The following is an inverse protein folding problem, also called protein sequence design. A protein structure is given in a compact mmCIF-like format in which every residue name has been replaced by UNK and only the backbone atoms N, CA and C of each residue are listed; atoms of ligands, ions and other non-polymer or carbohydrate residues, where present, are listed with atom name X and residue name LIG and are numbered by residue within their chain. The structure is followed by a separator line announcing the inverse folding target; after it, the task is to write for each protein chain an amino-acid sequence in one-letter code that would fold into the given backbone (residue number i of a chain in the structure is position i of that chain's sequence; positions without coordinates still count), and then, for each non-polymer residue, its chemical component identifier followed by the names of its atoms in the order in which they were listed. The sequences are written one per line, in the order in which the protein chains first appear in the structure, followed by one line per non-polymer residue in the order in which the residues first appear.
data_IF_895194974275
#
_entry.id   IF_895194974275
#
_cell.length_a   1.000
_cell.length_b   1.000
_cell.length_c   1.000
_cell.angle_alpha   90.00
_cell.angle_beta   90.00
_cell.angle_gamma   90.00
#
_symmetry.space_group_name_H-M   'P 1'
#
loop_
_entity.id
_entity.type
_entity.pdbx_description
1 polymer ?
#
# COMPACT_ATOMS: atom_id res chain seq x y z
N UNK A 1 -13.79 -15.94 -19.90
CA UNK A 1 -13.77 -15.45 -18.32
C UNK A 1 -12.25 -14.98 -19.04
N UNK A 2 -12.22 -13.40 -18.30
CA UNK A 2 -11.00 -12.82 -19.13
C UNK A 2 -10.26 -12.34 -17.64
N UNK A 3 -9.23 -13.96 -17.90
CA UNK A 3 -8.07 -13.71 -17.33
C UNK A 3 -7.29 -12.65 -17.18
N UNK A 4 -7.06 -11.39 -16.68
CA UNK A 4 -6.30 -10.40 -17.13
C UNK A 4 -4.94 -11.10 -16.48
N UNK A 5 -3.61 -11.03 -17.55
CA UNK A 5 -2.39 -11.35 -17.51
C UNK A 5 -2.07 -10.49 -16.17
N UNK A 6 -2.10 -11.41 -15.22
CA UNK A 6 -1.81 -10.90 -13.58
C UNK A 6 -0.11 -11.21 -13.96
N UNK A 7 0.22 -10.30 -14.46
CA UNK A 7 1.98 -9.82 -14.46
C UNK A 7 2.86 -9.69 -13.44
N UNK A 8 3.21 -10.75 -12.54
CA UNK A 8 3.92 -10.77 -11.21
C UNK A 8 5.10 -10.12 -11.97
N UNK A 9 5.50 -8.73 -11.10
CA UNK A 9 6.71 -7.93 -10.96
C UNK A 9 6.86 -7.25 -9.71
N UNK A 10 8.14 -6.82 -9.59
CA UNK A 10 8.33 -5.60 -8.59
C UNK A 10 8.23 -4.57 -8.53
N UNK A 11 7.12 -3.95 -7.51
CA UNK A 11 6.56 -2.96 -7.51
C UNK A 11 7.05 -2.38 -5.86
N UNK A 12 7.01 -0.85 -7.05
CA UNK A 12 7.27 -0.14 -5.62
C UNK A 12 5.77 0.60 -4.97
N UNK A 13 5.93 0.56 -4.13
CA UNK A 13 4.54 0.81 -3.21
C UNK A 13 4.22 1.94 -2.42
N UNK A 14 3.74 2.98 -2.10
CA UNK A 14 3.52 4.46 -1.49
C UNK A 14 2.97 4.08 -0.58
N UNK A 15 2.01 4.09 0.23
CA UNK A 15 1.28 4.21 1.52
C UNK A 15 1.38 5.74 1.76
N UNK A 16 0.54 6.49 1.60
CA UNK A 16 -0.26 7.78 2.40
C UNK A 16 -1.57 8.10 3.19
N UNK A 17 -1.24 8.07 4.33
CA UNK A 17 -2.58 7.91 5.81
C UNK A 17 -1.98 8.86 6.48
N UNK A 18 -3.21 9.18 7.34
CA UNK A 18 -3.61 10.08 8.50
C UNK A 18 -3.04 9.52 9.65
N UNK A 19 -2.97 10.41 10.83
CA UNK A 19 -2.73 10.00 12.30
C UNK A 19 -3.51 10.61 12.86
N UNK A 20 -4.24 9.88 13.50
CA UNK A 20 -5.45 10.59 14.42
C UNK A 20 -4.80 12.30 15.63
N UNK A 21 -3.33 12.42 15.11
CA UNK A 21 -2.67 13.66 16.00
C UNK A 21 -2.68 14.55 14.66
N UNK A 22 -3.47 14.31 13.07
CA UNK A 22 -3.63 15.12 12.54
C UNK A 22 -2.13 15.36 11.28
N UNK A 23 -1.37 14.37 11.74
CA UNK A 23 0.34 14.55 10.98
C UNK A 23 -0.08 13.48 9.76
N UNK A 24 0.22 13.79 8.58
CA UNK A 24 -0.08 13.24 7.29
C UNK A 24 2.18 11.97 7.17
N UNK A 25 1.50 10.65 7.34
CA UNK A 25 2.63 9.86 7.28
C UNK A 25 2.58 9.28 5.40
N UNK A 26 3.96 9.22 5.01
CA UNK A 26 4.06 8.89 3.50
C UNK A 26 5.32 7.82 3.98
N UNK A 27 4.89 6.64 3.56
CA UNK A 27 5.31 5.32 3.76
C UNK A 27 6.09 4.59 2.38
N UNK A 28 7.64 4.35 1.76
CA UNK A 28 7.65 3.71 0.97
C UNK A 28 7.82 2.44 0.99
N UNK A 29 7.52 1.16 0.04
CA UNK A 29 8.00 -0.26 -0.20
C UNK A 29 8.52 -0.71 -1.03
N UNK A 30 9.47 -1.54 -1.45
CA UNK A 30 9.64 -2.65 -2.48
C UNK A 30 8.75 -3.73 -2.27
N UNK A 31 7.80 -4.50 -3.22
CA UNK A 31 7.03 -5.59 -3.05
C UNK A 31 7.68 -6.39 -4.61
N UNK A 32 8.25 -7.26 -4.46
CA UNK A 32 8.45 -8.52 -5.09
C UNK A 32 8.10 -9.21 -5.65
N UNK A 33 7.89 -9.72 -6.86
CA UNK A 33 7.75 -10.82 -7.89
C UNK A 33 5.60 -10.74 -7.27
N UNK A 34 5.01 -9.70 -6.95
CA UNK A 34 3.63 -10.16 -6.83
C UNK A 34 2.70 -9.42 -7.63
N UNK A 35 1.82 -9.25 -7.66
CA UNK A 35 0.59 -8.10 -8.52
C UNK A 35 0.76 -7.62 -8.03
N UNK A 36 0.15 -6.18 -9.11
CA UNK A 36 -0.18 -5.05 -8.36
C UNK A 36 -1.50 -4.61 -7.51
N UNK A 37 -2.39 -5.59 -7.51
CA UNK A 37 -3.25 -6.12 -6.34
C UNK A 37 -2.76 -6.44 -5.10
N UNK A 38 -1.70 -7.29 -4.88
CA UNK A 38 -1.02 -8.10 -4.06
C UNK A 38 -0.06 -7.09 -2.91
N UNK A 39 0.64 -6.27 -4.11
CA UNK A 39 1.53 -5.28 -3.69
C UNK A 39 0.80 -3.67 -2.91
N UNK A 40 -0.65 -3.68 -3.06
CA UNK A 40 -1.46 -2.95 -2.79
C UNK A 40 -2.18 -3.51 -1.33
N UNK A 41 -2.36 -4.42 -1.74
CA UNK A 41 -3.12 -4.87 -0.31
C UNK A 41 -1.96 -5.26 0.78
N UNK A 42 -0.53 -5.51 0.53
CA UNK A 42 0.48 -5.50 1.56
C UNK A 42 0.87 -4.61 2.02
N UNK A 43 0.71 -3.63 1.22
CA UNK A 43 0.97 -2.01 2.31
C UNK A 43 -0.42 -1.79 2.81
N UNK A 44 -1.76 -1.83 2.72
CA UNK A 44 -2.49 -1.51 3.83
C UNK A 44 -2.48 -2.45 4.90
N UNK A 45 -2.39 -3.62 4.81
CA UNK A 45 -2.00 -4.82 5.85
C UNK A 45 -0.79 -4.10 6.84
N UNK A 46 0.66 -3.48 6.00
CA UNK A 46 1.51 -3.17 6.50
C UNK A 46 1.26 -1.78 7.64
N UNK A 47 0.26 -0.94 6.69
CA UNK A 47 0.23 0.30 7.05
C UNK A 47 -0.59 0.12 8.62
N UNK A 48 -1.86 -1.09 8.47
CA UNK A 48 -3.21 -1.30 9.65
C UNK A 48 -1.83 -1.72 10.87
N UNK A 49 -1.07 -2.79 10.68
CA UNK A 49 -0.24 -3.77 11.52
C UNK A 49 0.64 -2.97 12.22
N UNK A 50 1.30 -1.76 11.89
CA UNK A 50 2.50 -1.10 12.39
C UNK A 50 1.88 0.33 12.85
N UNK A 51 0.54 0.77 12.66
CA UNK A 51 0.54 2.29 12.93
C UNK A 51 -1.23 2.06 13.71
N UNK A 52 -1.70 0.70 13.94
CA UNK A 52 -3.21 0.97 14.10
C UNK A 52 -3.48 1.52 15.41
N UNK A 53 -2.68 1.60 16.52
CA UNK A 53 -2.85 2.46 17.47
C UNK A 53 -3.04 4.16 16.95
N UNK A 54 -2.09 4.89 15.83
CA UNK A 54 -2.12 5.49 16.16
C UNK A 54 -2.88 6.62 14.49
N UNK A 55 -3.20 5.34 13.91
CA UNK A 55 -3.92 5.49 12.51
C UNK A 55 -5.24 6.16 12.63
N UNK A 56 -5.41 7.24 11.65
CA UNK A 56 -6.66 7.56 11.51
C UNK A 56 -7.83 6.63 10.70
N UNK A 57 -8.44 5.90 11.44
CA UNK A 57 -9.66 4.97 11.06
C UNK A 57 -10.99 5.67 9.75
N UNK A 58 -10.91 7.30 10.49
CA UNK A 58 -11.76 8.20 9.98
C UNK A 58 -11.15 8.05 8.54
N UNK A 59 -10.35 8.55 7.94
CA UNK A 59 -9.43 8.63 6.74
C UNK A 59 -8.67 7.52 6.05
N UNK A 60 -8.92 7.81 4.64
CA UNK A 60 -8.65 6.30 3.33
C UNK A 60 -7.22 6.08 3.71
N UNK A 61 -6.84 5.58 3.52
CA UNK A 61 -5.51 5.15 3.30
C UNK A 61 -5.06 5.24 1.47
N UNK A 62 -4.62 6.33 1.03
CA UNK A 62 -3.75 5.85 -0.35
C UNK A 62 -2.65 5.16 -0.78
N UNK A 63 -3.09 4.51 -1.61
CA UNK A 63 -2.43 3.16 -2.21
C UNK A 63 -1.44 3.95 -3.76
N UNK A 64 -0.30 4.60 -3.72
CA UNK A 64 0.46 4.62 -4.88
C UNK A 64 1.18 3.34 -5.04
N UNK A 65 1.04 2.32 -6.39
CA UNK A 65 1.66 1.65 -6.98
C UNK A 65 2.21 1.64 -7.86
N UNK A 66 3.41 1.63 -8.43
CA UNK A 66 3.99 1.84 -9.69
C UNK A 66 5.09 0.21 -9.92
N UNK A 67 5.04 -0.08 -10.95
CA UNK A 67 5.89 -1.19 -11.54
C UNK A 67 7.37 -0.24 -11.84
N UNK A 68 8.50 -1.14 -10.82
CA UNK A 68 9.45 -1.39 -11.12
C UNK A 68 10.74 -1.93 -12.57
N UNK A 69 10.47 -1.60 -13.57
CA UNK A 69 11.11 -1.66 -14.89
C UNK A 69 12.44 -2.05 -14.87
#
# INVERSE_FOLDING_TARGET
MLFANRRLCDYEVVGIFNMVSGEQVVTKRICHNVSKREAAAHMKQFVQTNYHDTLDLHRPIKVAVKSIH
#
